data_IF_657980308414
#
_entry.id   IF_657980308414
#
_cell.length_a   1.000
_cell.length_b   1.000
_cell.length_c   1.000
_cell.angle_alpha   90.00
_cell.angle_beta   90.00
_cell.angle_gamma   90.00
#
_symmetry.space_group_name_H-M   'P 1'
#
loop_
_entity.id
_entity.type
_entity.pdbx_description
1 polymer ?
#
# COMPACT_ATOMS: atom_id res chain seq x y z
N UNK A 1 7.20 -3.31 47.44
CA UNK A 1 6.56 -4.81 46.42
C UNK A 1 5.48 -4.51 45.74
N UNK A 2 5.96 -3.80 44.59
CA UNK A 2 4.80 -3.67 43.00
C UNK A 2 6.02 -3.25 42.05
N UNK A 3 6.68 -4.61 41.63
CA UNK A 3 7.18 -4.73 40.29
C UNK A 3 7.00 -5.37 39.51
N UNK A 4 6.02 -6.46 39.48
CA UNK A 4 5.81 -7.48 38.61
C UNK A 4 4.57 -6.99 37.49
N UNK A 5 4.13 -5.74 36.81
CA UNK A 5 3.22 -5.49 35.56
C UNK A 5 4.23 -4.82 34.50
N UNK A 6 5.46 -5.14 34.06
CA UNK A 6 5.47 -4.44 33.04
C UNK A 6 6.41 -5.07 32.12
N UNK A 7 5.76 -7.12 31.98
CA UNK A 7 7.07 -7.49 31.09
C UNK A 7 6.11 -8.05 29.89
N UNK A 8 4.41 -7.07 29.74
CA UNK A 8 3.53 -7.79 28.78
C UNK A 8 3.36 -7.36 28.07
N UNK A 9 4.10 -5.76 27.66
CA UNK A 9 3.87 -4.81 26.28
C UNK A 9 4.65 -5.27 25.09
N UNK A 10 5.46 -6.19 25.30
CA UNK A 10 6.58 -6.47 23.91
C UNK A 10 6.55 -7.83 23.17
N UNK A 11 5.72 -8.63 23.40
CA UNK A 11 5.64 -10.09 22.48
C UNK A 11 5.15 -9.61 21.29
N UNK A 12 4.97 -8.84 20.41
CA UNK A 12 4.48 -8.69 19.59
C UNK A 12 4.84 -9.84 18.65
N UNK A 13 3.94 -10.87 18.36
CA UNK A 13 5.00 -11.91 17.10
C UNK A 13 5.55 -11.45 15.71
N UNK A 14 6.68 -11.82 15.99
CA UNK A 14 7.31 -10.66 14.75
C UNK A 14 7.32 -11.56 13.48
N UNK A 15 6.43 -12.70 12.98
CA UNK A 15 5.74 -13.04 12.03
C UNK A 15 4.46 -12.34 11.17
N UNK A 16 4.17 -11.77 12.51
CA UNK A 16 2.81 -11.15 12.52
C UNK A 16 3.44 -9.83 11.25
N UNK A 17 4.47 -9.39 11.14
CA UNK A 17 5.03 -8.09 10.41
C UNK A 17 5.13 -8.39 9.02
N UNK A 18 5.17 -9.43 8.78
CA UNK A 18 5.69 -10.27 6.96
C UNK A 18 4.40 -10.61 6.48
N UNK A 19 4.12 -11.00 5.26
CA UNK A 19 3.15 -11.40 4.89
C UNK A 19 3.40 -13.27 4.69
N UNK A 20 4.06 -13.53 5.30
CA UNK A 20 4.70 -14.97 4.87
C UNK A 20 5.13 -15.92 3.40
N UNK A 21 6.05 -16.26 3.73
CA UNK A 21 6.13 -17.25 2.92
C UNK A 21 4.77 -17.79 1.30
N UNK A 22 3.88 -18.42 2.60
CA UNK A 22 2.70 -18.89 1.72
C UNK A 22 1.46 -17.42 1.83
N UNK A 23 1.68 -16.15 2.16
CA UNK A 23 0.86 -15.10 2.22
C UNK A 23 -0.03 -15.67 3.43
N UNK A 24 0.15 -16.07 4.12
CA UNK A 24 -0.92 -16.52 5.63
C UNK A 24 -0.92 -15.02 6.37
N UNK A 25 -0.48 -14.04 6.17
CA UNK A 25 -1.15 -12.89 6.58
C UNK A 25 -1.96 -11.83 5.45
N UNK A 26 -2.54 -12.94 4.52
CA UNK A 26 -3.05 -11.92 3.29
C UNK A 26 -4.14 -11.31 3.07
N UNK A 27 -5.07 -11.32 4.41
CA UNK A 27 -6.17 -11.00 5.02
C UNK A 27 -6.19 -9.98 5.70
N UNK A 28 -5.05 -9.61 6.36
CA UNK A 28 -4.40 -8.39 6.97
C UNK A 28 -4.16 -7.28 6.25
N UNK A 29 -3.05 -7.57 5.58
CA UNK A 29 -2.44 -6.74 4.61
C UNK A 29 -3.52 -6.55 3.28
N UNK A 30 -4.43 -7.09 2.55
CA UNK A 30 -5.58 -6.48 1.82
C UNK A 30 -6.41 -5.54 2.28
N UNK A 31 -6.80 -6.04 3.95
CA UNK A 31 -7.59 -5.02 4.26
C UNK A 31 -7.10 -3.60 4.65
N UNK A 32 -5.94 -3.80 5.31
CA UNK A 32 -4.86 -2.26 5.68
C UNK A 32 -4.69 -1.55 4.01
N UNK A 33 -4.46 -1.85 3.06
CA UNK A 33 -4.58 -1.60 1.73
C UNK A 33 -5.62 -1.13 1.48
N UNK A 34 -6.84 -1.75 1.38
CA UNK A 34 -8.36 -1.15 1.27
C UNK A 34 -8.29 0.18 2.14
N UNK A 35 -8.18 -0.08 2.99
CA UNK A 35 -8.03 0.95 4.23
C UNK A 35 -7.17 2.32 3.77
N UNK A 36 -6.26 2.27 3.37
CA UNK A 36 -5.23 2.98 2.92
C UNK A 36 -5.85 4.04 1.79
N UNK A 37 -6.16 3.05 0.76
CA UNK A 37 -7.01 3.40 -0.29
C UNK A 37 -8.56 4.05 -0.18
N UNK A 38 -9.06 3.76 0.72
CA UNK A 38 -10.30 4.26 1.34
C UNK A 38 -10.64 5.62 1.88
N UNK A 39 -9.53 5.87 3.01
CA UNK A 39 -8.97 6.79 3.40
C UNK A 39 -8.13 7.96 2.27
N UNK A 40 -7.77 7.78 1.21
CA UNK A 40 -7.43 8.50 0.31
C UNK A 40 -8.40 9.06 -0.41
N UNK A 41 -9.26 8.18 -0.83
CA UNK A 41 -10.93 8.56 -1.65
C UNK A 41 -11.60 9.51 -0.82
N UNK A 42 -11.76 9.59 0.40
CA UNK A 42 -12.72 9.88 1.50
C UNK A 42 -11.91 11.28 1.71
N UNK A 43 -10.46 11.34 1.82
CA UNK A 43 -10.05 12.81 2.16
C UNK A 43 -10.13 13.67 1.05
N UNK A 44 -10.01 12.77 -0.63
CA UNK A 44 -10.39 13.83 -1.93
C UNK A 44 -11.05 13.99 -1.88
N UNK A 45 -12.73 13.39 -1.21
CA UNK A 45 -14.22 13.91 -1.79
C UNK A 45 -14.35 15.00 -0.82
N UNK A 46 -13.71 15.60 0.54
CA UNK A 46 -14.10 16.36 1.42
C UNK A 46 -13.02 17.63 1.68
N UNK A 47 -12.07 17.36 0.79
CA UNK A 47 -10.69 18.45 1.05
C UNK A 47 -11.65 19.59 0.73
N UNK A 48 -12.29 19.89 -1.12
CA UNK A 48 -13.21 21.25 -1.80
C UNK A 48 -14.29 20.13 -2.72
N UNK A 49 -15.54 20.08 -1.25
CA UNK A 49 -16.67 19.01 -1.34
C UNK A 49 -17.26 20.24 -2.72
N UNK A 50 -17.02 21.46 -2.60
CA UNK A 50 -17.67 21.98 -3.58
C UNK A 50 -17.19 22.14 -4.89
N UNK A 51 -15.66 21.07 -5.04
CA UNK A 51 -15.02 21.44 -6.30
C UNK A 51 -16.09 20.64 -7.47
N UNK A 52 -16.53 20.81 -8.81
CA UNK A 52 -17.11 19.62 -9.57
C UNK A 52 -15.97 19.17 -10.28
N UNK A 53 -16.94 17.29 -9.86
CA UNK A 53 -16.19 15.74 -10.24
C UNK A 53 -15.64 16.50 -11.78
N UNK A 54 -14.62 15.65 -12.26
CA UNK A 54 -13.78 16.40 -13.67
C UNK A 54 -14.22 15.24 -14.28
N UNK A 55 -14.62 13.98 -13.73
CA UNK A 55 -15.24 12.91 -14.83
C UNK A 55 -16.67 12.83 -14.12
N UNK A 56 -17.45 12.61 -15.46
CA UNK A 56 -19.09 12.48 -14.87
C UNK A 56 -19.26 11.19 -15.08
N UNK A 57 -20.73 10.81 -14.15
CA UNK A 57 -21.24 9.14 -14.38
C UNK A 57 -21.28 8.97 -15.98
N UNK A 58 -21.73 10.16 -16.97
CA UNK A 58 -21.96 9.37 -18.32
C UNK A 58 -20.59 9.22 -19.19
N UNK A 59 -19.58 9.82 -18.98
CA UNK A 59 -18.64 10.02 -19.11
C UNK A 59 -17.48 8.35 -19.11
N UNK A 60 -18.26 8.01 -17.68
CA UNK A 60 -17.67 6.74 -17.15
C UNK A 60 -18.30 5.53 -17.73
N UNK A 61 -19.15 6.05 -18.53
CA UNK A 61 -19.81 4.85 -19.51
C UNK A 61 -19.39 4.58 -20.49
N UNK A 62 -18.91 5.78 -20.87
CA UNK A 62 -18.80 5.71 -22.03
C UNK A 62 -17.55 4.39 -22.42
N UNK A 63 -17.87 4.13 -23.97
CA UNK A 63 -16.60 2.74 -24.48
C UNK A 63 -15.21 3.28 -24.51
N UNK A 64 -14.82 4.94 -24.72
CA UNK A 64 -13.55 4.52 -24.74
C UNK A 64 -13.30 4.68 -23.54
N UNK A 65 -13.72 5.06 -22.66
CA UNK A 65 -13.04 5.29 -21.00
C UNK A 65 -13.14 3.92 -20.53
N UNK A 66 -14.47 3.43 -20.86
CA UNK A 66 -14.42 1.53 -20.45
C UNK A 66 -12.84 0.52 -21.14
N UNK A 67 -12.33 0.91 -22.24
CA UNK A 67 -11.18 0.66 -23.45
C UNK A 67 -10.30 0.87 -22.47
N UNK A 68 -10.27 2.18 -22.38
CA UNK A 68 -8.72 2.63 -21.57
C UNK A 68 -8.76 1.99 -20.10
N UNK A 69 -9.37 2.34 -19.11
CA UNK A 69 -9.62 1.30 -17.64
C UNK A 69 -9.70 -0.44 -18.34
N UNK A 70 -9.82 -1.03 -19.54
CA UNK A 70 -8.91 -2.46 -19.26
C UNK A 70 -7.69 -2.73 -19.82
N UNK A 71 -7.41 -1.49 -20.79
CA UNK A 71 -5.91 -1.60 -21.65
C UNK A 71 -4.85 -0.77 -19.97
N UNK A 72 -5.61 -0.20 -19.54
CA UNK A 72 -4.27 -0.21 -18.21
C UNK A 72 -4.30 -1.28 -16.48
N UNK A 73 -5.32 -2.35 -16.86
CA UNK A 73 -5.12 -3.34 -16.28
C UNK A 73 -4.75 -4.60 -17.29
N UNK A 74 -4.43 -4.63 -18.52
CA UNK A 74 -4.14 -5.25 -19.09
C UNK A 74 -1.93 -5.44 -18.87
N UNK A 75 -2.03 -3.65 -19.01
CA UNK A 75 -0.40 -3.32 -18.67
C UNK A 75 0.34 -3.46 -17.24
N UNK A 76 -0.77 -3.36 -16.25
CA UNK A 76 -0.50 -3.80 -14.93
C UNK A 76 -0.22 -5.21 -14.93
N UNK A 77 -1.12 -5.99 -15.28
CA UNK A 77 -0.69 -7.61 -15.30
C UNK A 77 0.34 -7.86 -16.07
N UNK A 78 0.91 -7.13 -17.29
CA UNK A 78 2.30 -7.45 -17.84
C UNK A 78 3.63 -6.93 -17.01
N UNK A 79 3.15 -5.82 -16.73
CA UNK A 79 4.15 -5.72 -15.40
C UNK A 79 4.56 -6.54 -14.39
N UNK A 80 3.47 -6.93 -13.61
CA UNK A 80 3.40 -7.53 -12.72
C UNK A 80 3.99 -9.16 -13.07
N UNK A 81 4.01 -9.40 -14.47
CA UNK A 81 4.63 -11.03 -14.59
C UNK A 81 5.94 -10.91 -15.09
N UNK A 82 6.15 -9.52 -15.63
CA UNK A 82 7.55 -9.31 -16.15
C UNK A 82 8.22 -9.06 -14.14
N UNK A 83 7.93 -8.57 -13.47
CA UNK A 83 8.57 -8.38 -11.99
C UNK A 83 8.34 -9.52 -11.71
N UNK A 84 7.32 -10.95 -11.61
CA UNK A 84 7.90 -12.20 -11.05
C UNK A 84 8.68 -12.87 -11.88
N UNK A 85 9.13 -12.70 -13.24
CA UNK A 85 10.60 -13.04 -13.53
C UNK A 85 11.57 -12.61 -13.15
N UNK A 86 12.19 -11.53 -13.02
CA UNK A 86 13.05 -10.59 -12.53
C UNK A 86 13.53 -10.55 -10.77
N UNK A 87 12.18 -10.70 -9.98
CA UNK A 87 12.28 -10.29 -8.88
C UNK A 87 12.94 -11.82 -7.78
N UNK A 88 13.87 -11.57 -7.16
CA UNK A 88 14.14 -12.62 -6.34
C UNK A 88 13.15 -12.66 -5.14
N UNK A 89 13.13 -13.79 -4.88
CA UNK A 89 12.09 -14.31 -3.75
C UNK A 89 12.59 -14.49 -2.36
N UNK A 90 12.97 -13.38 -1.94
CA UNK A 90 13.22 -12.84 -0.50
C UNK A 90 12.47 -13.29 0.74
N UNK A 91 11.50 -13.54 0.15
CA UNK A 91 10.48 -14.26 0.95
C UNK A 91 10.58 -15.74 0.90
N UNK A 92 10.90 -16.53 0.69
CA UNK A 92 11.35 -17.85 0.26
C UNK A 92 11.91 -18.60 1.60
N UNK A 93 12.11 -19.68 2.32
CA UNK A 93 12.73 -20.41 3.07
C UNK A 93 13.69 -20.55 2.71
N UNK A 94 14.14 -20.97 1.38
CA UNK A 94 15.19 -21.56 0.69
C UNK A 94 15.76 -20.70 -0.07
N UNK A 95 15.94 -19.21 0.36
CA UNK A 95 16.68 -18.60 -0.40
C UNK A 95 17.88 -18.26 0.93
N UNK A 96 19.01 -18.23 0.03
CA UNK A 96 20.49 -18.34 0.87
C UNK A 96 21.11 -17.21 0.70
N UNK A 97 20.34 -16.06 0.22
CA UNK A 97 21.47 -14.70 -0.01
C UNK A 97 21.60 -14.50 0.99
N UNK A 98 22.59 -13.72 1.43
CA UNK A 98 22.84 -12.39 2.76
C UNK A 98 22.32 -11.35 2.40
N UNK A 99 22.10 -10.68 3.57
CA UNK A 99 21.87 -9.02 3.63
C UNK A 99 20.69 -8.59 3.37
N UNK A 100 19.25 -9.56 2.70
CA UNK A 100 17.77 -9.09 1.80
C UNK A 100 17.31 -10.20 3.00
N UNK A 101 15.94 -9.89 3.14
CA UNK A 101 15.32 -10.39 3.96
C UNK A 101 13.58 -9.65 3.50
N UNK A 102 12.56 -10.63 3.32
CA UNK A 102 11.10 -10.01 2.57
C UNK A 102 10.75 -8.58 3.87
N UNK A 103 10.21 -7.78 3.01
CA UNK A 103 9.51 -6.42 2.91
C UNK A 103 8.97 -6.63 4.50
N UNK A 104 8.91 -5.91 5.18
CA UNK A 104 7.70 -5.47 6.50
C UNK A 104 6.71 -5.38 5.83
N UNK A 105 5.46 -5.66 5.58
CA UNK A 105 3.98 -5.04 4.84
C UNK A 105 3.73 -3.50 5.40
N UNK A 106 4.27 -3.04 6.71
CA UNK A 106 4.23 -1.55 7.02
C UNK A 106 4.85 -0.74 6.36
N UNK A 107 5.99 -1.42 5.92
CA UNK A 107 6.72 -0.44 4.80
C UNK A 107 6.08 0.06 3.88
N UNK A 108 5.45 -1.04 3.29
CA UNK A 108 4.69 -1.51 1.70
C UNK A 108 3.66 -0.50 1.45
N UNK A 109 2.57 -0.63 2.64
CA UNK A 109 1.79 0.24 2.89
C UNK A 109 1.94 1.81 3.40
N UNK A 110 3.14 2.20 3.89
CA UNK A 110 3.80 3.40 4.03
C UNK A 110 4.43 3.68 2.75
N UNK A 111 4.56 2.91 1.95
CA UNK A 111 4.96 3.70 0.54
C UNK A 111 4.05 4.19 -0.29
N UNK A 112 2.75 3.09 -0.38
CA UNK A 112 1.22 2.73 -1.25
C UNK A 112 0.61 4.09 -1.03
N UNK A 113 0.96 4.46 0.45
CA UNK A 113 -0.07 6.11 1.34
C UNK A 113 1.06 7.25 0.88
N UNK A 114 2.78 6.96 0.81
CA UNK A 114 3.54 8.22 0.37
C UNK A 114 2.98 8.64 -1.30
N UNK A 115 2.85 7.35 -1.76
CA UNK A 115 2.70 7.86 -3.72
C UNK A 115 1.02 8.05 -3.61
N UNK A 116 0.21 7.85 -2.54
CA UNK A 116 -0.86 8.59 -3.15
C UNK A 116 -1.25 9.39 -2.89
N UNK A 117 -0.60 10.05 -1.42
CA UNK A 117 -0.67 11.47 -0.81
C UNK A 117 0.32 12.89 -1.52
N UNK A 118 1.33 11.91 -2.21
CA UNK A 118 2.30 12.94 -2.97
C UNK A 118 2.78 14.03 -2.39
N UNK A 119 2.93 14.02 -1.20
CA UNK A 119 3.98 15.05 -0.11
C UNK A 119 4.79 15.81 -0.89
N UNK A 120 5.15 16.97 -1.03
CA UNK A 120 6.15 17.73 -1.63
C UNK A 120 6.72 18.17 -0.22
N UNK A 121 8.27 18.08 -0.11
CA UNK A 121 8.89 17.85 0.75
C UNK A 121 9.36 19.62 0.25
N UNK A 122 9.23 20.40 -0.90
CA UNK A 122 9.33 21.78 -0.96
C UNK A 122 8.22 22.45 -0.57
N UNK A 123 6.93 22.91 -0.67
CA UNK A 123 6.22 22.79 -0.60
C UNK A 123 5.81 23.18 1.33
N UNK A 124 5.94 24.21 1.95
CA UNK A 124 5.57 23.70 3.57
C UNK A 124 4.57 22.98 4.19
N UNK A 125 3.83 23.37 3.39
CA UNK A 125 1.86 22.80 3.91
C UNK A 125 1.74 21.14 3.57
N UNK A 126 2.82 20.38 2.41
CA UNK A 126 2.65 19.39 2.19
C UNK A 126 4.06 18.79 2.37
N UNK A 127 4.80 19.26 3.34
CA UNK A 127 6.27 18.91 3.43
C UNK A 127 5.68 17.11 5.15
N UNK A 128 5.90 16.34 4.94
CA UNK A 128 5.83 15.29 6.06
C UNK A 128 7.16 15.66 6.95
N UNK A 129 8.68 16.34 6.95
CA UNK A 129 9.82 16.90 7.53
C UNK A 129 8.83 17.69 8.47
N UNK A 130 8.21 18.70 7.80
CA UNK A 130 8.02 20.04 8.95
C UNK A 130 6.95 19.90 9.82
N UNK A 131 5.83 18.84 9.52
CA UNK A 131 4.91 18.36 10.64
C UNK A 131 5.21 17.74 12.11
#
# INVERSE_FOLDING_TARGET
>A
MSDFNNTNRNNLAVEALFLGPRSENRAFFRESLRSVVDEHCHWRRNFHPDDAPLVNRVSMENESFRKTEARSVDILDELTARLKKTSTPWFSTRYLGHMNSDTLMISNLAEMATILYNPNNVAYESSVATS
#
